data_IF_983506159434
#
_entry.id   IF_983506159434
#
_cell.length_a   1.000
_cell.length_b   1.000
_cell.length_c   1.000
_cell.angle_alpha   90.00
_cell.angle_beta   90.00
_cell.angle_gamma   90.00
#
_symmetry.space_group_name_H-M   'P 1'
#
loop_
_entity.id
_entity.type
_entity.pdbx_description
1 polymer ?
#
# COMPACT_ATOMS: atom_id res chain seq x y z
N UNK A 1 -15.17 9.80 -21.50
CA UNK A 1 -14.12 8.84 -20.69
C UNK A 1 -13.39 8.43 -19.57
N UNK A 2 -13.43 8.34 -18.58
CA UNK A 2 -12.62 8.22 -17.64
C UNK A 2 -11.41 7.38 -17.56
N UNK A 3 -10.44 7.80 -17.24
CA UNK A 3 -8.84 6.61 -17.05
C UNK A 3 -8.06 6.85 -16.29
N UNK A 4 -7.89 6.12 -15.26
CA UNK A 4 -6.72 6.20 -14.00
C UNK A 4 -5.58 5.25 -14.08
N UNK A 5 -4.14 5.54 -13.65
CA UNK A 5 -3.33 4.65 -13.13
C UNK A 5 -3.44 5.12 -11.93
N UNK A 6 -3.21 3.25 -11.45
CA UNK A 6 -3.28 2.57 -10.03
C UNK A 6 -1.52 2.37 -9.59
N UNK A 7 -0.81 3.27 -8.69
CA UNK A 7 0.36 2.32 -8.10
C UNK A 7 0.11 1.97 -6.84
N UNK A 8 0.16 1.40 -6.53
CA UNK A 8 0.54 0.40 -4.64
C UNK A 8 1.78 0.85 -3.99
N UNK A 9 1.64 1.41 -2.79
CA UNK A 9 2.68 1.59 -2.39
C UNK A 9 4.30 2.10 -2.78
N UNK A 10 3.56 3.12 -2.88
CA UNK A 10 4.96 4.11 -4.09
C UNK A 10 6.35 3.78 -2.76
N UNK A 11 6.12 4.22 -1.68
CA UNK A 11 7.48 4.11 -0.57
C UNK A 11 8.76 5.17 -0.79
N UNK A 12 7.89 6.46 -1.40
CA UNK A 12 9.04 7.42 -1.62
C UNK A 12 10.26 7.78 -0.27
N UNK A 13 11.20 8.13 -0.80
CA UNK A 13 12.31 8.45 0.01
C UNK A 13 13.16 9.40 -0.53
N UNK A 14 12.74 9.88 -1.06
CA UNK A 14 14.02 11.13 -1.83
C UNK A 14 14.28 12.03 -0.72
N UNK A 15 15.61 11.99 -0.83
CA UNK A 15 16.73 12.53 0.27
C UNK A 15 16.56 12.15 1.25
N UNK A 16 16.67 10.53 1.81
CA UNK A 16 16.91 9.95 2.33
C UNK A 16 17.81 8.76 2.51
N UNK A 17 18.42 8.15 2.91
CA UNK A 17 19.30 6.82 3.18
C UNK A 17 18.53 5.70 2.11
N UNK A 18 19.02 5.03 0.99
CA UNK A 18 18.09 4.23 0.45
C UNK A 18 17.72 3.02 1.84
N UNK A 19 17.48 2.24 1.25
CA UNK A 19 16.66 1.11 1.65
C UNK A 19 17.89 -0.13 2.42
N UNK A 20 18.69 -0.61 3.36
CA UNK A 20 19.40 -1.35 3.55
C UNK A 20 19.21 -2.86 2.79
N UNK A 21 20.50 -2.75 2.21
CA UNK A 21 20.95 -4.20 0.88
C UNK A 21 19.99 -3.62 -0.19
N UNK A 22 19.34 -2.30 -0.29
CA UNK A 22 19.23 -1.73 -1.66
C UNK A 22 20.61 -1.26 -2.38
N UNK A 23 21.02 -1.46 -3.50
CA UNK A 23 22.42 -0.82 -4.41
C UNK A 23 22.16 1.02 -4.40
N UNK A 24 23.16 1.56 -4.30
CA UNK A 24 23.09 3.03 -4.57
C UNK A 24 22.40 3.57 -5.95
N UNK A 25 22.15 2.60 -6.62
CA UNK A 25 21.12 3.22 -7.63
C UNK A 25 19.40 3.35 -7.32
N UNK A 26 18.92 2.89 -6.38
CA UNK A 26 17.83 2.47 -5.67
C UNK A 26 16.82 4.33 -6.78
N UNK A 27 17.27 5.66 -5.96
CA UNK A 27 16.67 6.20 -6.13
C UNK A 27 16.25 6.54 -7.68
N UNK A 28 17.43 6.28 -8.33
CA UNK A 28 17.56 6.56 -9.92
C UNK A 28 16.46 5.14 -10.65
N UNK A 29 16.51 4.23 -10.07
CA UNK A 29 15.74 2.92 -10.21
C UNK A 29 14.08 3.40 -10.13
N UNK A 30 13.82 4.50 -9.16
CA UNK A 30 12.42 4.64 -8.68
C UNK A 30 12.44 5.85 -9.78
N UNK A 31 12.82 6.92 -9.76
CA UNK A 31 12.62 8.10 -11.02
C UNK A 31 12.68 7.34 -12.28
N UNK A 32 13.20 6.33 -12.72
CA UNK A 32 12.96 5.58 -13.88
C UNK A 32 11.64 5.46 -14.18
N UNK A 33 10.76 4.15 -13.01
CA UNK A 33 9.80 4.04 -12.89
C UNK A 33 8.83 5.16 -13.02
N UNK A 34 8.66 6.20 -12.66
CA UNK A 34 7.93 7.59 -12.45
C UNK A 34 8.41 7.99 -13.68
N UNK A 35 9.18 8.31 -14.53
CA UNK A 35 9.28 8.69 -15.99
C UNK A 35 8.52 7.36 -16.61
N UNK A 36 8.41 6.57 -16.62
CA UNK A 36 7.61 5.79 -17.18
C UNK A 36 6.27 5.78 -17.31
N UNK A 37 5.79 5.73 -15.86
CA UNK A 37 4.09 6.02 -16.01
C UNK A 37 3.58 7.13 -16.00
N UNK A 38 4.74 8.29 -16.22
CA UNK A 38 4.66 9.32 -16.90
C UNK A 38 4.26 9.92 -18.50
N UNK A 39 5.55 8.98 -18.81
CA UNK A 39 5.21 8.91 -20.21
C UNK A 39 4.47 7.97 -20.70
N UNK A 40 3.60 6.60 -20.09
CA UNK A 40 2.72 6.26 -20.17
C UNK A 40 1.02 6.92 -20.20
N UNK A 41 1.63 7.70 -19.05
CA UNK A 41 0.13 8.64 -19.25
C UNK A 41 -0.53 9.53 -19.89
N UNK A 42 1.09 10.04 -20.26
CA UNK A 42 1.09 11.24 -21.08
C UNK A 42 0.32 10.81 -22.46
N UNK A 43 0.98 9.72 -23.14
CA UNK A 43 0.62 8.67 -24.77
C UNK A 43 -0.38 7.85 -24.41
N UNK A 44 -1.33 7.61 -23.20
CA UNK A 44 -2.86 7.19 -23.22
C UNK A 44 -3.48 8.50 -22.67
N UNK A 45 -3.38 9.86 -22.26
CA UNK A 45 -4.10 10.58 -22.59
C UNK A 45 -4.82 10.47 -21.44
N UNK A 46 -4.14 9.97 -19.93
CA UNK A 46 -4.70 9.66 -18.56
C UNK A 46 -3.98 10.75 -17.93
N UNK A 47 -4.72 11.39 -17.36
CA UNK A 47 -4.63 12.73 -16.02
C UNK A 47 -4.83 12.30 -14.47
N UNK A 48 -4.98 11.19 -14.59
CA UNK A 48 -5.52 10.95 -13.15
C UNK A 48 -4.56 9.66 -12.71
N UNK A 49 -3.90 9.94 -11.38
CA UNK A 49 -3.34 8.77 -10.51
C UNK A 49 -3.89 8.63 -9.17
N UNK A 50 -4.27 7.38 -9.27
CA UNK A 50 -4.39 7.04 -8.06
C UNK A 50 -3.49 5.83 -6.80
N UNK A 51 -3.09 6.80 -5.88
CA UNK A 51 -2.22 5.86 -4.76
C UNK A 51 -3.01 5.55 -3.81
N UNK A 52 -2.90 4.00 -3.29
CA UNK A 52 -3.26 3.55 -2.61
C UNK A 52 -3.01 3.10 -0.95
N UNK A 53 -2.28 4.65 -0.47
CA UNK A 53 -1.31 4.92 0.40
C UNK A 53 -0.58 4.00 0.78
N UNK A 54 0.49 4.49 1.38
CA UNK A 54 2.04 4.59 1.90
C UNK A 54 2.63 5.10 1.00
N UNK A 55 2.04 6.68 0.25
CA UNK A 55 3.15 7.57 -0.78
C UNK A 55 4.62 7.65 -0.13
N UNK A 56 4.41 7.69 1.13
CA UNK A 56 5.80 8.11 1.70
C UNK A 56 6.42 6.81 2.72
N UNK A 57 8.00 6.39 2.88
CA UNK A 57 7.93 5.76 3.41
C UNK A 57 8.57 5.66 4.70
N UNK A 58 8.50 7.11 4.69
CA UNK A 58 9.42 7.56 6.39
C UNK A 58 8.13 8.45 7.11
N UNK A 59 7.28 7.58 8.20
CA UNK A 59 6.46 7.92 9.36
C UNK A 59 6.56 9.08 10.00
N UNK A 60 7.80 9.08 10.44
CA UNK A 60 8.57 10.16 11.54
C UNK A 60 8.96 11.44 10.99
N UNK A 61 7.74 12.45 11.11
CA UNK A 61 7.87 13.61 9.92
C UNK A 61 8.98 14.78 10.59
N UNK A 62 9.34 14.23 11.74
CA UNK A 62 10.80 15.11 12.22
C UNK A 62 12.05 14.77 11.28
N UNK A 63 12.09 13.52 10.58
CA UNK A 63 13.16 13.36 10.11
C UNK A 63 13.19 14.08 8.44
N UNK A 64 12.33 14.76 7.99
CA UNK A 64 12.07 15.83 7.40
C UNK A 64 12.96 16.93 7.56
N UNK A 65 13.81 17.25 6.76
CA UNK A 65 14.16 18.56 6.89
C UNK A 65 14.11 19.20 5.42
N UNK A 66 13.89 20.87 5.36
CA UNK A 66 13.66 21.89 4.25
C UNK A 66 14.12 20.62 2.97
N UNK A 67 15.75 20.19 3.18
CA UNK A 67 16.23 19.14 1.64
C UNK A 67 15.73 18.20 1.20
N UNK A 68 15.36 17.73 2.26
CA UNK A 68 14.42 16.21 2.00
C UNK A 68 12.99 16.69 1.72
N UNK A 69 12.64 17.69 2.26
CA UNK A 69 10.61 18.22 1.80
C UNK A 69 11.17 18.24 0.26
N UNK A 70 12.18 19.66 -0.62
CA UNK A 70 12.32 19.71 -1.57
C UNK A 70 12.65 18.72 -2.31
N UNK A 71 13.08 17.59 -2.38
CA UNK A 71 13.20 16.52 -2.78
C UNK A 71 12.02 15.70 -3.24
N UNK A 72 11.51 15.30 -2.38
CA UNK A 72 9.83 14.59 -2.66
C UNK A 72 9.07 15.97 -3.53
N UNK A 73 9.22 17.74 -3.26
CA UNK A 73 8.02 18.31 -3.77
C UNK A 73 8.77 17.74 -5.39
N UNK A 74 10.06 18.26 -5.71
CA UNK A 74 10.32 18.55 -6.75
C UNK A 74 10.09 16.97 -7.72
N UNK A 75 9.81 15.67 -7.03
CA UNK A 75 9.43 14.52 -7.55
C UNK A 75 7.70 14.41 -7.93
N UNK A 76 7.30 15.18 -6.77
CA UNK A 76 5.85 15.52 -6.89
C UNK A 76 5.16 16.51 -8.41
N UNK A 77 5.74 17.50 -8.14
CA UNK A 77 5.64 18.31 -9.28
C UNK A 77 5.60 17.80 -10.41
N UNK A 78 6.37 16.87 -10.96
CA UNK A 78 6.98 16.25 -12.27
C UNK A 78 5.52 14.75 -11.94
N UNK A 79 5.41 14.78 -11.66
CA UNK A 79 3.94 13.77 -11.08
C UNK A 79 2.66 14.60 -11.13
N UNK A 80 2.56 15.69 -10.91
CA UNK A 80 1.78 16.74 -11.10
C UNK A 80 0.98 17.65 -12.55
N UNK A 81 2.35 17.57 -12.99
CA UNK A 81 2.17 18.02 -14.56
C UNK A 81 2.11 16.78 -15.64
N UNK A 82 1.93 16.18 -15.03
CA UNK A 82 1.18 15.01 -15.84
C UNK A 82 -0.21 14.37 -15.06
N UNK A 83 -0.13 14.38 -13.91
CA UNK A 83 -1.49 13.86 -13.42
C UNK A 83 -1.99 14.91 -12.98
N UNK A 84 -2.99 15.45 -13.31
CA UNK A 84 -3.61 16.60 -12.33
C UNK A 84 -4.36 16.52 -11.71
N UNK A 85 -5.05 15.23 -11.38
CA UNK A 85 -5.83 14.53 -10.55
C UNK A 85 -5.02 13.55 -9.74
N UNK A 86 -4.45 13.71 -8.70
CA UNK A 86 -3.68 12.83 -7.97
C UNK A 86 -4.58 12.71 -6.83
N UNK A 87 -4.96 11.53 -6.65
CA UNK A 87 -6.11 11.13 -5.69
C UNK A 87 -5.54 9.88 -4.97
N UNK A 88 -5.45 10.18 -3.41
CA UNK A 88 -4.80 9.17 -2.35
C UNK A 88 -5.72 8.49 -1.40
N UNK A 89 -5.42 7.98 -0.59
CA UNK A 89 -5.54 7.51 0.91
C UNK A 89 -4.17 7.53 1.31
N UNK A 90 -4.41 7.75 3.29
CA UNK A 90 -3.36 7.16 3.68
C UNK A 90 -2.77 6.28 4.23
N UNK A 91 -1.67 5.05 3.67
CA UNK A 91 -1.15 4.22 4.23
C UNK A 91 -0.97 4.17 5.76
N UNK A 92 -0.22 2.94 6.53
CA UNK A 92 0.62 3.20 7.50
C UNK A 92 1.99 3.94 7.34
N UNK A 93 2.50 4.12 6.58
CA UNK A 93 3.99 4.83 6.72
C UNK A 93 3.50 6.35 6.37
N UNK A 94 2.17 6.73 5.80
CA UNK A 94 2.11 7.76 5.73
C UNK A 94 1.52 8.60 7.00
N UNK A 95 1.25 7.46 8.06
CA UNK A 95 0.71 7.73 8.85
C UNK A 95 1.58 7.97 10.22
N UNK A 96 2.22 9.10 11.38
CA UNK A 96 2.80 8.79 12.58
C UNK A 96 2.31 7.47 13.72
N UNK A 97 3.30 6.91 14.11
CA UNK A 97 2.96 6.00 14.68
C UNK A 97 2.06 4.75 14.35
N UNK A 98 1.48 5.11 12.67
CA UNK A 98 0.74 4.20 11.69
C UNK A 98 -0.93 4.41 12.36
N UNK A 99 -1.15 6.23 13.12
CA UNK A 99 -2.55 6.25 13.62
C UNK A 99 -2.90 7.06 12.84
N UNK A 100 -4.44 6.90 12.25
CA UNK A 100 -4.93 7.81 12.06
C UNK A 100 -5.46 9.06 12.38
N UNK A 101 -5.39 9.20 13.90
CA UNK A 101 -5.48 10.51 14.77
C UNK A 101 -4.07 11.43 14.55
N UNK A 102 -2.62 10.92 14.03
CA UNK A 102 -1.91 11.71 13.74
C UNK A 102 -1.95 12.41 12.51
N UNK A 103 -3.11 11.56 11.77
CA UNK A 103 -2.77 12.20 9.88
C UNK A 103 -2.24 13.60 9.52
N UNK A 104 -2.77 14.54 10.81
CA UNK A 104 -2.81 15.82 10.57
C UNK A 104 -0.94 16.58 10.37
N UNK A 105 -0.34 15.38 11.58
CA UNK A 105 1.20 15.68 11.84
C UNK A 105 2.28 15.48 10.73
N UNK A 106 1.70 14.56 9.53
CA UNK A 106 2.52 13.95 8.60
C UNK A 106 2.83 14.65 7.76
N UNK A 107 4.13 14.37 7.04
CA UNK A 107 4.02 14.81 5.45
C UNK A 107 2.97 14.13 4.91
N UNK A 108 2.19 13.10 4.75
CA UNK A 108 1.29 12.91 4.02
C UNK A 108 0.09 14.16 3.76
N UNK A 109 -0.41 14.72 5.37
CA UNK A 109 -1.05 16.38 5.13
C UNK A 109 -0.65 17.29 4.86
N UNK A 110 0.77 17.41 4.44
CA UNK A 110 1.22 18.49 4.22
C UNK A 110 1.52 18.46 2.56
N UNK A 111 1.42 17.26 2.31
CA UNK A 111 1.04 17.11 0.63
C UNK A 111 -0.32 17.78 0.27
N UNK A 112 -1.22 17.32 0.96
CA UNK A 112 -2.91 17.66 0.80
C UNK A 112 -2.54 18.83 0.96
N UNK A 113 -2.25 19.59 2.11
CA UNK A 113 -2.52 20.74 2.41
C UNK A 113 -1.70 22.17 1.77
N UNK A 114 -0.92 21.62 0.69
CA UNK A 114 -0.32 21.85 -0.65
C UNK A 114 -0.88 22.35 -1.84
N UNK A 115 -2.18 20.93 -1.52
CA UNK A 115 -2.75 21.12 -3.34
C UNK A 115 -2.02 19.95 -3.83
N UNK A 116 -1.48 19.06 -3.84
CA UNK A 116 -0.39 18.10 -4.61
C UNK A 116 -1.20 16.94 -4.23
N UNK A 117 -1.53 16.59 -3.25
CA UNK A 117 -2.87 14.89 -3.26
C UNK A 117 -3.89 16.06 -2.91
N UNK A 118 -4.71 14.83 -3.91
CA UNK A 118 -6.42 15.00 -3.15
C UNK A 118 -6.76 14.16 -2.42
N UNK A 119 -6.90 14.11 -1.17
CA UNK A 119 -7.11 12.77 0.02
C UNK A 119 -9.11 12.47 -0.39
N UNK A 120 -8.65 11.32 -1.15
CA UNK A 120 -10.45 11.14 -0.79
C UNK A 120 -10.98 10.04 0.09
N UNK A 121 -10.04 9.87 1.57
CA UNK A 121 -10.51 9.41 2.88
C UNK A 121 -11.75 9.69 3.15
N UNK A 122 -12.79 9.16 3.66
CA UNK A 122 -14.34 8.91 3.90
C UNK A 122 -14.89 10.10 2.77
N UNK A 123 -14.49 10.05 1.68
CA UNK A 123 -14.51 10.99 0.87
C UNK A 123 -15.03 10.42 -0.08
N UNK A 124 -15.67 11.44 -1.39
CA UNK A 124 -15.43 11.12 -2.79
C UNK A 124 -15.10 11.43 -3.89
N UNK A 125 -14.20 11.61 -4.58
CA UNK A 125 -13.91 12.24 -5.68
C UNK A 125 -15.04 11.67 -7.18
N UNK A 126 -15.81 12.58 -7.96
CA UNK A 126 -16.32 11.94 -9.01
C UNK A 126 -15.92 13.03 -9.91
N UNK A 127 -15.79 12.33 -11.38
CA UNK A 127 -15.14 12.62 -12.29
C UNK A 127 -16.48 12.00 -13.81
N UNK A 128 -17.14 12.99 -14.58
CA UNK A 128 -18.41 11.79 -15.27
C UNK A 128 -19.45 11.24 -14.49
N UNK A 129 -19.24 10.06 -14.74
CA UNK A 129 -19.99 8.65 -14.62
C UNK A 129 -19.34 7.96 -13.96
N UNK A 130 -18.04 8.21 -13.43
CA UNK A 130 -17.05 7.66 -12.10
C UNK A 130 -17.49 8.24 -10.76
N UNK A 131 -17.52 7.55 -9.67
CA UNK A 131 -17.50 8.40 -8.68
C UNK A 131 -15.87 7.14 -7.70
N UNK A 132 -15.25 7.98 -7.07
CA UNK A 132 -13.59 7.59 -6.36
C UNK A 132 -14.19 7.42 -4.96
N UNK A 133 -14.07 6.57 -3.90
CA UNK A 133 -14.19 6.47 -2.81
C UNK A 133 -12.55 5.83 -2.22
N UNK A 134 -12.52 6.33 -0.61
CA UNK A 134 -10.87 6.00 -0.13
C UNK A 134 -11.19 5.71 1.21
N UNK A 135 -10.68 5.06 1.53
CA UNK A 135 -10.51 4.58 3.25
C UNK A 135 -9.03 4.34 3.96
N UNK A 136 -8.81 5.51 4.61
CA UNK A 136 -7.07 5.16 5.01
C UNK A 136 -6.58 3.77 6.06
N UNK A 137 -5.34 3.54 6.28
CA UNK A 137 -5.19 2.65 7.10
C UNK A 137 -5.79 2.48 8.09
N UNK A 138 -6.36 1.29 8.46
CA UNK A 138 -7.27 0.83 10.05
C UNK A 138 -6.32 -0.40 10.96
N UNK A 139 -6.36 -0.30 11.67
CA UNK A 139 -6.02 -1.34 12.51
C UNK A 139 -7.15 -2.28 13.30
N UNK A 140 -8.21 -1.44 12.84
CA UNK A 140 -9.59 -1.62 13.63
C UNK A 140 -10.50 -2.34 12.08
N UNK A 141 -10.48 -3.53 12.28
CA UNK A 141 -11.12 -4.28 10.96
C UNK A 141 -12.41 -4.42 10.86
N UNK A 142 -13.03 -3.90 12.56
CA UNK A 142 -14.97 -3.95 12.59
C UNK A 142 -15.12 -2.07 12.07
N UNK A 143 -14.29 -1.26 12.24
CA UNK A 143 -14.36 -0.25 11.83
C UNK A 143 -14.68 0.33 10.46
N UNK A 144 -13.22 -0.72 10.17
CA UNK A 144 -13.46 -0.28 8.37
C UNK A 144 -14.09 -1.44 7.40
N UNK A 145 -14.88 -2.61 8.05
CA UNK A 145 -15.68 -3.03 7.58
C UNK A 145 -17.24 -2.48 7.77
N UNK A 146 -17.29 -1.44 8.78
CA UNK A 146 -18.48 -0.65 8.99
C UNK A 146 -18.64 0.66 7.72
N UNK A 147 -17.25 1.09 7.41
CA UNK A 147 -16.81 2.18 6.42
C UNK A 147 -17.62 1.69 5.20
N UNK A 148 -16.93 0.40 4.68
CA UNK A 148 -16.92 -0.12 3.81
C UNK A 148 -18.64 -0.27 3.22
N UNK A 149 -19.26 -0.86 4.23
CA UNK A 149 -20.71 -0.90 4.30
C UNK A 149 -21.44 0.07 4.22
N UNK A 150 -20.81 1.23 4.55
CA UNK A 150 -21.59 2.95 4.20
C UNK A 150 -21.31 2.88 2.69
N UNK A 151 -20.19 2.96 2.53
CA UNK A 151 -19.61 3.37 0.73
C UNK A 151 -20.72 2.58 0.38
N UNK A 152 -20.87 1.18 0.07
CA UNK A 152 -21.38 0.21 -0.38
C UNK A 152 -23.10 0.76 -0.41
N UNK A 153 -24.42 0.87 0.19
CA UNK A 153 -24.88 1.82 0.21
C UNK A 153 -24.76 2.87 -0.25
N UNK A 154 -24.50 3.89 -0.36
CA UNK A 154 -24.16 4.84 -1.12
C UNK A 154 -24.20 4.81 -2.37
N UNK A 155 -22.98 3.82 -2.79
CA UNK A 155 -22.61 3.33 -4.15
C UNK A 155 -24.05 2.58 -5.06
N UNK A 156 -25.00 2.31 -4.08
CA UNK A 156 -26.10 1.49 -4.43
C UNK A 156 -27.17 2.38 -4.79
N UNK A 157 -27.34 3.42 -3.79
CA UNK A 157 -27.88 4.97 -4.13
C UNK A 157 -27.94 5.24 -5.70
N UNK A 158 -26.10 5.79 -5.81
CA UNK A 158 -26.24 6.39 -7.01
C UNK A 158 -26.44 5.18 -7.96
N UNK A 159 -26.69 4.26 -7.89
CA UNK A 159 -26.64 2.92 -9.55
C UNK A 159 -28.54 3.47 -9.39
N UNK A 160 -29.03 3.15 -8.25
CA UNK A 160 -30.36 3.34 -8.19
C UNK A 160 -31.11 4.21 -8.90
N UNK A 161 -30.26 5.62 -8.48
CA UNK A 161 -30.58 6.94 -9.11
C UNK A 161 -30.38 6.79 -10.87
N UNK A 162 -28.91 6.54 -10.92
CA UNK A 162 -28.99 6.41 -12.68
C UNK A 162 -29.61 5.63 -13.71
N UNK A 163 -30.39 5.99 -14.16
CA UNK A 163 -31.34 5.86 -14.85
C UNK A 163 -30.92 5.22 -16.50
N UNK A 164 -29.23 5.53 -16.37
CA UNK A 164 -28.61 5.08 -17.91
C UNK A 164 -28.27 3.78 -17.74
N UNK A 165 -27.65 3.32 -16.29
CA UNK A 165 -26.68 2.54 -15.99
C UNK A 165 -25.54 2.95 -16.65
N UNK A 166 -24.68 3.72 -16.41
CA UNK A 166 -23.63 3.75 -16.51
C UNK A 166 -22.74 4.13 -15.56
N UNK A 167 -22.86 4.81 -14.42
CA UNK A 167 -22.36 4.92 -13.58
C UNK A 167 -21.61 3.80 -12.92
N UNK A 168 -20.02 4.13 -12.75
CA UNK A 168 -19.22 3.51 -12.00
C UNK A 168 -18.90 3.76 -10.30
N UNK A 169 -18.36 2.87 -9.44
CA UNK A 169 -17.74 3.36 -8.24
C UNK A 169 -16.62 2.41 -8.22
N UNK A 170 -15.59 3.02 -7.92
CA UNK A 170 -14.36 2.53 -7.36
C UNK A 170 -14.12 3.08 -5.94
N UNK A 171 -13.60 1.69 -4.96
CA UNK A 171 -13.10 1.85 -3.89
C UNK A 171 -11.77 1.74 -3.77
N UNK A 172 -10.99 2.69 -3.12
CA UNK A 172 -9.52 2.44 -2.31
C UNK A 172 -9.38 2.44 -1.39
N UNK A 173 -8.68 0.89 -0.66
CA UNK A 173 -8.38 0.57 0.61
C UNK A 173 -6.68 0.01 0.99
N UNK A 174 -6.49 0.86 2.07
CA UNK A 174 -4.48 0.09 2.34
C UNK A 174 -4.96 -0.37 3.37
N UNK A 175 -5.29 -2.04 2.98
CA UNK A 175 -5.52 -3.37 3.71
C UNK A 175 -4.83 -4.71 3.01
N UNK A 176 -4.64 -5.82 4.27
CA UNK A 176 -4.20 -6.42 3.78
C UNK A 176 -5.18 -7.29 2.74
N UNK A 177 -5.26 -7.35 1.63
CA UNK A 177 -6.49 -8.18 1.33
C UNK A 177 -6.03 -8.89 0.18
N UNK A 178 -6.58 -10.43 0.19
CA UNK A 178 -5.56 -11.66 -0.51
C UNK A 178 -6.60 -12.32 -1.31
N UNK A 179 -5.87 -13.31 -2.04
CA UNK A 179 -6.96 -14.44 -2.90
C UNK A 179 -7.77 -15.09 -1.58
N UNK A 180 -8.90 -15.99 -2.13
CA UNK A 180 -9.53 -17.15 -1.33
C UNK A 180 -7.92 -18.39 -1.59
N UNK A 181 -8.09 -18.68 -0.27
CA UNK A 181 -7.20 -20.45 -0.40
C UNK A 181 -5.86 -19.88 -0.25
N UNK A 182 -5.29 -18.36 -0.13
CA UNK A 182 -3.88 -18.40 -0.17
C UNK A 182 -3.68 -18.37 1.54
N UNK A 183 -2.33 -19.20 1.26
CA UNK A 183 -1.41 -18.79 2.82
C UNK A 183 -1.09 -17.87 3.34
N UNK A 184 -1.75 -16.99 4.26
CA UNK A 184 -0.87 -16.10 5.06
C UNK A 184 -0.47 -15.91 6.27
N UNK A 185 0.55 -15.64 6.46
CA UNK A 185 1.40 -16.37 7.86
C UNK A 185 1.39 -15.73 8.95
N UNK A 186 1.14 -14.19 8.49
CA UNK A 186 0.94 -12.97 9.60
C UNK A 186 -0.12 -11.99 9.24
N UNK A 187 -0.51 -11.41 10.74
CA UNK A 187 -1.02 -9.95 10.62
C UNK A 187 -2.38 -10.46 9.99
N UNK A 188 -3.72 -9.63 10.55
CA UNK A 188 -5.11 -9.31 10.11
C UNK A 188 -4.69 -9.42 8.41
N UNK A 189 -5.99 -9.62 7.47
CA UNK A 189 -6.31 -10.11 6.19
C UNK A 189 -7.73 -10.22 5.78
N UNK A 190 -8.29 -9.42 4.76
CA UNK A 190 -9.40 -9.58 4.20
C UNK A 190 -9.34 -10.46 3.10
N UNK A 191 -10.31 -11.52 2.64
CA UNK A 191 -10.49 -12.21 1.49
C UNK A 191 -11.17 -11.84 0.33
N UNK A 192 -11.05 -12.10 -0.71
CA UNK A 192 -11.69 -11.77 -1.91
C UNK A 192 -13.06 -11.55 -1.94
N UNK A 193 -13.72 -13.36 -1.20
CA UNK A 193 -14.78 -13.62 -0.93
C UNK A 193 -15.53 -12.74 -0.10
N UNK A 194 -15.10 -12.60 0.97
CA UNK A 194 -15.04 -11.53 1.80
C UNK A 194 -15.47 -10.17 1.43
N UNK A 195 -15.03 -9.29 1.20
CA UNK A 195 -15.09 -7.97 0.23
C UNK A 195 -15.81 -8.00 -0.68
N UNK A 196 -15.60 -8.85 -1.24
CA UNK A 196 -16.84 -8.36 -2.78
C UNK A 196 -18.64 -9.40 -2.22
N UNK A 197 -18.90 -9.89 -1.17
CA UNK A 197 -20.07 -10.21 -0.45
C UNK A 197 -20.11 -8.40 0.43
N UNK A 198 -19.55 -8.09 0.61
CA UNK A 198 -19.21 -6.83 1.71
C UNK A 198 -20.10 -5.59 0.98
N UNK A 199 -19.34 -5.47 -0.23
CA UNK A 199 -19.57 -4.85 -1.31
C UNK A 199 -20.05 -4.56 -2.40
N UNK A 200 -21.21 -5.79 -2.60
CA UNK A 200 -21.35 -6.07 -4.05
C UNK A 200 -22.36 -4.98 -4.73
N UNK A 201 -22.24 -3.50 -4.50
CA UNK A 201 -22.96 -2.74 -5.43
C UNK A 201 -21.67 -1.86 -5.85
N UNK A 202 -19.76 -2.13 -5.32
CA UNK A 202 -19.00 -1.28 -5.84
C UNK A 202 -18.19 -2.34 -6.87
N UNK A 203 -18.20 -1.27 -8.03
CA UNK A 203 -17.37 -1.97 -9.40
C UNK A 203 -15.92 -2.73 -9.39
N UNK A 204 -14.92 -1.59 -8.24
CA UNK A 204 -13.62 -2.00 -8.51
C UNK A 204 -13.24 -1.57 -7.01
N UNK A 205 -12.28 -2.56 -6.56
CA UNK A 205 -11.70 -2.50 -5.57
C UNK A 205 -10.01 -2.31 -5.76
N UNK A 206 -9.42 -1.19 -5.24
CA UNK A 206 -7.92 -1.48 -5.16
C UNK A 206 -7.68 -1.52 -4.37
N UNK A 207 -6.63 -2.35 -4.18
CA UNK A 207 -5.98 -2.80 -2.56
C UNK A 207 -4.41 -2.46 -2.52
N UNK A 208 -4.51 -1.78 -1.36
CA UNK A 208 -2.53 -1.46 -1.19
C UNK A 208 -2.47 -1.82 0.21
N UNK A 209 -1.32 -1.76 0.78
CA UNK A 209 -0.46 -2.25 1.99
C UNK A 209 0.24 -3.77 2.11
N UNK A 210 -0.56 -4.91 0.69
CA UNK A 210 0.20 -6.29 1.15
C UNK A 210 1.67 -6.14 -0.40
N UNK A 211 2.30 -5.80 -0.36
CA UNK A 211 3.28 -5.48 -1.21
C UNK A 211 3.23 -6.74 -2.04
N UNK A 212 2.82 -7.87 -1.70
CA UNK A 212 2.56 -8.75 -2.90
C UNK A 212 1.23 -8.61 -3.85
N UNK A 213 1.87 -8.39 -5.31
CA UNK A 213 0.91 -8.29 -6.93
C UNK A 213 0.05 -9.81 -6.28
N UNK A 214 -0.95 -9.53 -6.78
CA UNK A 214 -2.28 -11.20 -7.66
C UNK A 214 -2.42 -10.31 -8.87
N UNK A 215 -2.76 -11.00 -9.80
CA UNK A 215 -3.37 -10.96 -11.02
C UNK A 215 -5.11 -10.26 -10.55
N UNK A 216 -5.35 -9.33 -11.50
CA UNK A 216 -6.57 -8.32 -11.07
C UNK A 216 -8.04 -9.74 -11.63
N UNK A 217 -8.87 -9.49 -10.79
CA UNK A 217 -10.18 -10.83 -10.51
C UNK A 217 -11.54 -10.17 -10.95
N UNK A 218 -12.49 -10.62 -11.56
CA UNK A 218 -13.81 -10.42 -10.78
C UNK A 218 -14.10 -11.12 -9.90
N UNK A 219 -14.56 -10.76 -8.63
CA UNK A 219 -15.31 -11.41 -7.66
C UNK A 219 -16.85 -11.19 -7.40
N UNK A 220 -17.57 -12.18 -8.15
CA UNK A 220 -19.15 -11.52 -8.11
C UNK A 220 -19.22 -10.23 -9.23
N UNK A 221 -19.58 -9.32 -8.50
CA UNK A 221 -19.96 -7.98 -9.20
C UNK A 221 -18.91 -6.96 -9.15
N UNK A 222 -17.49 -7.06 -8.49
CA UNK A 222 -16.41 -6.38 -8.14
C UNK A 222 -15.27 -7.18 -9.17
N UNK A 223 -14.95 -6.20 -9.62
CA UNK A 223 -13.08 -6.02 -9.73
C UNK A 223 -11.97 -5.86 -8.59
N UNK A 224 -11.47 -6.81 -8.62
CA UNK A 224 -10.18 -6.52 -7.82
C UNK A 224 -9.08 -6.48 -8.06
N UNK A 225 -8.91 -5.14 -8.26
CA UNK A 225 -7.18 -4.43 -8.51
C UNK A 225 -6.16 -4.76 -7.14
N UNK A 226 -4.96 -5.74 -7.53
CA UNK A 226 -4.62 -5.77 -5.89
C UNK A 226 -2.83 -6.13 -7.33
N UNK A 227 -2.38 -5.09 -7.86
CA UNK A 227 -0.69 -5.32 -8.07
C UNK A 227 0.48 -5.59 -7.50
N UNK A 228 1.05 -5.84 -7.94
CA UNK A 228 3.06 -5.14 -6.87
C UNK A 228 2.62 -4.22 -6.57
N UNK A 229 3.48 -3.62 -5.71
CA UNK A 229 4.18 -2.80 -5.19
C UNK A 229 4.88 -2.25 -6.12
N UNK A 230 4.60 -0.71 -5.92
CA UNK A 230 5.67 0.20 -6.73
C UNK A 230 7.17 -0.04 -6.75
N UNK A 231 7.55 -0.30 -5.58
CA UNK A 231 8.76 -0.29 -5.26
C UNK A 231 8.98 -1.70 -4.51
N UNK A 232 10.11 -1.71 -4.43
CA UNK A 232 10.89 -3.15 -4.13
C UNK A 232 11.78 -2.76 -2.87
N UNK A 233 11.07 -2.67 -1.51
CA UNK A 233 11.70 -2.61 -0.15
C UNK A 233 12.57 -3.70 -0.18
N UNK A 234 13.97 -4.25 0.68
CA UNK A 234 14.47 -5.06 0.71
C UNK A 234 14.12 -5.85 1.99
N UNK A 235 13.39 -5.27 2.94
CA UNK A 235 12.58 -5.83 3.53
C UNK A 235 11.21 -6.28 3.51
N UNK A 236 10.92 -6.35 2.29
CA UNK A 236 9.77 -7.55 1.67
C UNK A 236 10.61 -8.78 1.67
N UNK A 237 9.77 -9.83 2.00
CA UNK A 237 9.62 -11.38 1.77
C UNK A 237 9.76 -11.50 0.06
N UNK A 238 8.68 -11.24 -0.27
CA UNK A 238 8.63 -11.37 -2.21
C UNK A 238 9.70 -11.02 -2.65
N UNK A 239 10.20 -9.44 -2.43
CA UNK A 239 11.61 -8.73 -3.05
C UNK A 239 12.70 -9.86 -3.17
N UNK A 240 13.14 -10.09 -1.22
CA UNK A 240 14.02 -11.31 -1.47
C UNK A 240 14.03 -12.85 -1.61
N UNK A 241 12.90 -13.35 -2.26
CA UNK A 241 12.86 -14.32 -2.79
C UNK A 241 12.43 -13.63 -4.85
N UNK A 242 12.98 -13.00 -5.00
CA UNK A 242 12.82 -12.37 -6.69
C UNK A 242 11.63 -13.00 -7.09
N UNK A 243 10.21 -12.70 -6.13
CA UNK A 243 8.96 -13.06 -7.00
C UNK A 243 8.34 -11.46 -7.08
N UNK A 244 9.08 -10.39 -6.44
CA UNK A 244 8.51 -8.85 -6.71
C UNK A 244 8.53 -8.35 -7.93
N UNK A 245 7.31 -8.46 -9.07
CA UNK A 245 7.53 -7.65 -10.57
C UNK A 245 6.89 -6.56 -10.31
N UNK A 246 7.71 -5.46 -9.83
CA UNK A 246 6.78 -3.81 -9.75
C UNK A 246 5.94 -3.89 -11.16
N UNK A 247 4.67 -2.78 -10.63
CA UNK A 247 3.91 -3.03 -11.36
C UNK A 247 2.51 -1.54 -11.00
N UNK A 248 2.16 -0.80 -11.98
CA UNK A 248 0.75 -0.37 -12.04
C UNK A 248 -0.48 -0.80 -13.09
N UNK A 249 -1.89 -0.16 -12.54
CA UNK A 249 -2.78 -1.04 -13.10
C UNK A 249 -3.71 -0.01 -13.91
N UNK A 250 -3.51 0.47 -15.36
CA UNK A 250 -4.97 1.18 -16.27
C UNK A 250 -6.01 0.94 -16.04
N UNK A 251 -7.02 1.64 -15.34
CA UNK A 251 -8.49 1.48 -15.26
C UNK A 251 -8.77 2.48 -16.38
N UNK A 252 -9.80 2.15 -17.23
CA UNK A 252 -10.94 2.73 -18.50
C UNK A 252 -12.16 2.51 -17.84
N UNK A 253 -12.88 3.21 -17.99
CA UNK A 253 -14.54 3.42 -17.50
C UNK A 253 -14.83 4.21 -19.38
N UNK A 254 -15.58 3.55 -20.22
CA UNK A 254 -16.02 4.20 -21.04
C UNK A 254 -17.13 5.47 -20.34
N UNK A 255 -17.95 5.69 -21.64
CA UNK A 255 -19.46 6.46 -21.14
C UNK A 255 -20.54 6.01 -21.13
N UNK A 256 -20.46 4.50 -21.90
CA UNK A 256 -21.42 3.29 -22.08
C UNK A 256 -21.11 2.80 -20.23
N UNK A 257 -20.65 3.04 -19.42
CA UNK A 257 -19.98 2.35 -17.93
C UNK A 257 -19.65 1.07 -18.56
N UNK A 258 -18.98 0.60 -19.69
CA UNK A 258 -17.83 -0.36 -20.07
C UNK A 258 -16.50 0.04 -18.94
N UNK A 259 -16.10 -1.52 -18.70
CA UNK A 259 -14.36 -1.51 -17.62
C UNK A 259 -13.43 -2.24 -18.29
N UNK A 260 -12.69 -1.43 -18.64
CA UNK A 260 -11.03 -2.35 -18.59
C UNK A 260 -9.95 -2.44 -17.83
N UNK A 261 -9.50 -3.00 -17.08
CA UNK A 261 -8.45 -2.89 -16.14
C UNK A 261 -7.20 -3.68 -16.72
N UNK A 262 -6.06 -3.39 -16.74
CA UNK A 262 -4.87 -3.75 -16.95
C UNK A 262 -3.78 -3.70 -16.50
N UNK A 263 -3.24 -4.88 -15.38
CA UNK A 263 -2.04 -4.62 -14.60
C UNK A 263 -0.91 -4.90 -16.00
N UNK A 264 0.34 -3.39 -15.39
CA UNK A 264 1.46 -3.54 -16.52
C UNK A 264 2.73 -3.93 -15.60
N UNK A 265 3.61 -4.20 -16.35
CA UNK A 265 4.74 -4.38 -15.54
C UNK A 265 5.70 -3.09 -15.82
N UNK A 266 6.28 -2.93 -14.84
CA UNK A 266 6.96 -1.47 -14.98
C UNK A 266 8.52 -1.92 -15.36
N UNK A 267 9.04 -1.43 -15.99
CA UNK A 267 10.44 -1.94 -16.30
C UNK A 267 11.58 -1.97 -15.20
N UNK A 268 12.00 -2.67 -15.05
CA UNK A 268 12.98 -3.03 -13.41
C UNK A 268 13.86 -3.94 -13.96
N UNK A 269 15.07 -3.29 -12.77
CA UNK A 269 15.97 -4.56 -12.46
C UNK A 269 16.04 -5.83 -12.23
N UNK A 270 16.73 -6.62 -12.14
CA UNK A 270 16.95 -7.70 -12.02
C UNK A 270 17.12 -7.83 -10.21
N UNK A 271 16.91 -8.92 -9.63
CA UNK A 271 16.99 -8.60 -8.50
C UNK A 271 18.34 -8.93 -7.98
N UNK A 272 19.27 -9.47 -9.00
CA UNK A 272 21.11 -9.23 -8.69
C UNK A 272 21.58 -8.09 -8.69
N UNK A 273 20.97 -7.05 -9.47
CA UNK A 273 21.34 -6.04 -9.60
C UNK A 273 20.82 -4.43 -8.71
N UNK A 274 19.36 -5.05 -8.55
CA UNK A 274 18.85 -4.21 -7.57
C UNK A 274 19.07 -3.87 -5.96
N UNK A 275 20.09 -5.43 -5.77
CA UNK A 275 19.73 -4.94 -4.30
C UNK A 275 21.79 -6.18 -3.81
N UNK A 276 22.47 -5.64 -3.09
CA UNK A 276 23.06 -6.17 -2.23
C UNK A 276 23.20 -7.81 -1.38
N UNK A 277 23.61 -8.62 -1.77
CA UNK A 277 23.26 -9.80 -1.26
C UNK A 277 23.89 -10.47 0.26
N UNK A 278 24.76 -9.69 0.43
CA UNK A 278 25.17 -10.03 1.97
C UNK A 278 24.27 -8.99 2.84
N UNK A 279 23.98 -8.44 1.93
CA UNK A 279 22.99 -6.92 3.16
C UNK A 279 21.32 -7.65 3.90
N UNK A 280 21.33 -8.61 2.62
CA UNK A 280 20.01 -8.88 2.46
C UNK A 280 20.70 -10.64 3.42
N UNK A 281 21.36 -11.36 3.05
CA UNK A 281 21.31 -12.38 4.48
C UNK A 281 21.38 -12.00 5.40
N UNK A 282 21.62 -10.88 6.31
CA UNK A 282 21.73 -10.66 7.02
C UNK A 282 19.89 -9.77 7.64
N UNK A 283 19.46 -9.31 6.73
CA UNK A 283 17.79 -9.00 6.74
C UNK A 283 17.47 -10.75 6.81
N UNK A 284 17.56 -11.26 6.16
CA UNK A 284 16.97 -12.47 6.51
C UNK A 284 16.91 -13.13 7.44
N UNK A 285 18.68 -13.12 8.02
CA UNK A 285 18.82 -14.14 9.38
C UNK A 285 18.15 -13.43 10.58
N UNK A 286 18.06 -12.08 10.09
CA UNK A 286 17.51 -11.07 11.32
C UNK A 286 16.02 -11.54 11.30
N UNK A 287 15.15 -11.41 10.44
CA UNK A 287 13.72 -11.78 10.07
C UNK A 287 13.18 -13.42 10.31
N UNK A 288 14.12 -14.23 10.01
CA UNK A 288 13.92 -15.65 10.49
C UNK A 288 14.05 -15.76 12.37
N UNK A 289 15.52 -15.24 12.99
CA UNK A 289 15.55 -15.31 14.15
C UNK A 289 14.44 -14.25 15.07
N UNK A 290 13.73 -13.28 14.25
CA UNK A 290 12.28 -12.83 15.22
C UNK A 290 11.10 -13.66 14.95
N UNK A 291 11.16 -14.30 13.94
CA UNK A 291 9.75 -15.38 13.21
C UNK A 291 9.74 -16.54 14.25
N UNK A 292 11.55 -17.21 14.37
CA UNK A 292 11.60 -17.91 15.57
C UNK A 292 10.79 -17.29 16.83
N UNK A 293 11.51 -16.23 17.18
CA UNK A 293 11.49 -15.80 18.70
C UNK A 293 9.80 -15.53 18.92
N UNK A 294 8.91 -14.75 17.87
CA UNK A 294 7.59 -14.55 18.04
C UNK A 294 6.86 -16.16 18.35
N UNK A 295 7.26 -17.65 17.06
CA UNK A 295 6.66 -18.25 17.01
C UNK A 295 6.86 -19.67 18.73
N UNK A 296 7.83 -18.62 18.95
CA UNK A 296 8.55 -19.59 20.18
C UNK A 296 7.57 -18.60 21.63
N UNK A 297 6.81 -17.38 21.40
CA UNK A 297 6.10 -17.12 22.44
C UNK A 297 4.72 -17.38 22.27
N UNK A 298 4.17 -17.91 21.13
CA UNK A 298 2.63 -18.25 20.46
C UNK A 298 2.83 -19.66 21.23
N UNK A 299 4.11 -20.76 21.28
CA UNK A 299 3.53 -21.52 21.77
C UNK A 299 3.98 -21.68 23.31
N UNK A 300 4.43 -20.38 24.21
CA UNK A 300 5.04 -19.93 25.41
C UNK A 300 3.48 -20.07 26.51
N UNK A 301 2.41 -19.21 25.53
CA UNK A 301 1.01 -19.07 25.97
C UNK A 301 0.69 -20.80 25.96
N UNK A 302 0.71 -21.24 25.85
CA UNK A 302 0.12 -23.24 25.99
C UNK A 302 0.53 -23.61 26.65
N UNK A 303 1.93 -23.53 27.33
CA UNK A 303 3.09 -24.68 28.13
C UNK A 303 2.86 -23.73 28.83
N UNK A 304 2.61 -23.58 30.05
CA UNK A 304 2.82 -23.04 31.36
C UNK A 304 4.21 -23.27 32.27
N UNK A 305 5.53 -23.18 31.71
CA UNK A 305 6.65 -23.43 32.14
C UNK A 305 7.28 -22.74 31.51
N UNK A 306 7.98 -21.30 31.76
CA UNK A 306 9.33 -20.55 31.31
C UNK A 306 10.82 -21.41 31.20
N UNK A 307 10.67 -22.39 32.16
CA UNK A 307 11.89 -23.54 32.82
C UNK A 307 12.32 -23.88 31.52
N UNK A 308 11.58 -24.61 30.51
CA UNK A 308 12.24 -26.35 30.05
C UNK A 308 12.29 -25.69 28.51
N UNK A 309 12.13 -24.29 27.78
CA UNK A 309 11.73 -24.40 26.43
C UNK A 309 13.06 -23.91 25.85
N UNK A 310 13.69 -22.27 26.20
CA UNK A 310 14.68 -21.91 25.99
C UNK A 310 15.94 -22.33 25.93
N UNK A 311 16.88 -23.14 25.09
CA UNK A 311 18.31 -23.92 25.17
C UNK A 311 18.91 -22.45 24.54
N UNK A 312 20.06 -21.97 25.40
CA UNK A 312 21.03 -21.22 25.12
C UNK A 312 21.02 -19.63 24.76
N UNK A 313 20.97 -19.39 23.57
CA UNK A 313 21.55 -17.53 23.23
C UNK A 313 19.88 -16.88 23.91
N UNK A 314 18.92 -17.99 23.21
CA UNK A 314 17.08 -17.45 23.53
C UNK A 314 17.12 -16.71 24.75
N UNK A 315 17.54 -17.48 25.86
CA UNK A 315 17.15 -17.39 27.10
C UNK A 315 17.97 -15.98 27.68
N UNK A 316 19.01 -16.29 27.22
CA UNK A 316 19.96 -14.65 27.54
C UNK A 316 19.13 -13.85 26.89
N UNK A 317 18.42 -13.84 25.64
CA UNK A 317 17.84 -12.31 25.40
C UNK A 317 16.61 -11.69 25.84
N UNK A 318 15.91 -13.01 26.08
CA UNK A 318 14.71 -12.73 26.94
C UNK A 318 14.79 -12.47 28.36
N UNK A 319 15.47 -12.81 28.72
CA UNK A 319 16.23 -12.18 29.98
C UNK A 319 16.46 -10.87 30.04
N UNK A 320 17.50 -10.10 28.94
CA UNK A 320 17.84 -9.61 28.58
C UNK A 320 16.71 -8.22 28.32
N UNK A 321 15.60 -8.33 27.97
CA UNK A 321 14.68 -7.62 27.48
C UNK A 321 13.69 -7.50 28.44
N UNK A 322 13.32 -8.31 29.33
CA UNK A 322 12.61 -8.52 30.73
C UNK A 322 13.13 -7.70 31.77
N UNK A 323 14.65 -7.80 31.97
CA UNK A 323 15.53 -6.68 32.47
C UNK A 323 15.48 -5.59 32.17
N UNK A 324 15.43 -4.64 31.08
CA UNK A 324 15.24 -3.92 30.03
C UNK A 324 14.10 -3.43 30.97
N UNK A 325 12.60 -3.91 30.61
CA UNK A 325 11.41 -3.68 31.30
C UNK A 325 11.12 -3.12 32.31
N UNK A 326 11.90 -4.10 33.39
CA UNK A 326 11.99 -3.90 34.76
C UNK A 326 12.82 -2.92 35.02
N UNK A 327 13.68 -2.09 34.68
CA UNK A 327 14.38 -0.93 34.97
C UNK A 327 13.69 -0.13 34.39
N UNK A 328 12.43 0.20 33.64
CA UNK A 328 11.74 1.04 33.11
C UNK A 328 10.51 1.49 34.23
N UNK A 329 10.41 1.23 35.95
CA UNK A 329 9.71 1.33 36.76
C UNK A 329 10.48 2.12 38.53
#
# INVERSE_FOLDING_TARGET
MFQAVTIKDPHFRFGFDKPIGRTDTFFKDIKTKLDFIIDYGSEQGIDTLITTGDVFDIKATSRYDLSKINKNLSIMDSLTDQFFFWLSISGNHDLPFSSIDNKAESFYFYAITNGIIEDIAFKSYTDRNVTVYGLDFTSDLFELKNYMAKINKDSKKLKDLDLTKTKRTILVIHEHVIPDGYAFKFGHHLLYSEIASLIPDIDILVAGHLHKGFKTVKQNNTWIVNPWSFTRLARNYYSLNDEHIPQFSHIKITESGDISIQDIDIPHKSYKEAFIEEDLDRILERDTSITEFTSSLSSFYIDNNLTEIASGKLKARIEHYLELAGNLN
#
